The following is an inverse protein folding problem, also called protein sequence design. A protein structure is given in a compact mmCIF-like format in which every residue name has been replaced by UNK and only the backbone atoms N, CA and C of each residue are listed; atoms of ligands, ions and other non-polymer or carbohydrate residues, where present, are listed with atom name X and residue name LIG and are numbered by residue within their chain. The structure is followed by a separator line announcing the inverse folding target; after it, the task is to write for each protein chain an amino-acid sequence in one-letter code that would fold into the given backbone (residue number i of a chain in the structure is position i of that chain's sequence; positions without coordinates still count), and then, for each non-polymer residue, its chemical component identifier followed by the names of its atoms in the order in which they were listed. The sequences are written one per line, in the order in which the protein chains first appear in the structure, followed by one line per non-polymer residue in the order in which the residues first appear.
data_IF_336711367473
#
_entry.id   IF_336711367473
#
_cell.length_a   1.000
_cell.length_b   1.000
_cell.length_c   1.000
_cell.angle_alpha   90.00
_cell.angle_beta   90.00
_cell.angle_gamma   90.00
#
_symmetry.space_group_name_H-M   'P 1'
#
loop_
_entity.id
_entity.type
_entity.pdbx_description
1 polymer ?
#
# COMPACT_ATOMS: atom_id res chain seq x y z
N UNK A 1 3.60 11.85 31.98
CA UNK A 1 3.20 10.82 31.78
C UNK A 1 1.66 10.78 30.60
N UNK A 2 1.05 11.28 29.66
CA UNK A 2 0.19 11.56 29.06
C UNK A 2 -0.80 10.45 29.07
N UNK A 3 -2.03 10.68 29.75
CA UNK A 3 -3.04 9.54 29.98
C UNK A 3 -3.47 9.40 28.89
N UNK A 4 -3.03 7.76 27.99
CA UNK A 4 -3.41 7.42 26.58
C UNK A 4 -4.80 7.93 26.74
N UNK A 5 -6.27 8.18 26.18
CA UNK A 5 -7.56 8.44 25.90
C UNK A 5 -7.22 6.40 25.63
N UNK A 6 -8.73 6.04 26.37
CA UNK A 6 -8.66 4.55 26.16
C UNK A 6 -9.11 4.06 25.22
N UNK A 7 -9.80 4.90 24.05
CA UNK A 7 -9.43 4.58 22.72
C UNK A 7 -8.60 4.48 21.87
N UNK A 8 -7.37 4.95 22.08
CA UNK A 8 -5.63 4.80 21.42
C UNK A 8 -5.00 3.49 22.16
N UNK A 9 -5.75 3.12 23.58
CA UNK A 9 -4.93 2.56 23.78
C UNK A 9 -5.26 0.92 23.56
N UNK A 10 -6.97 0.64 23.16
CA UNK A 10 -7.19 -0.49 22.33
C UNK A 10 -6.54 -0.68 20.73
N UNK A 11 -6.44 0.32 20.01
CA UNK A 11 -6.41 0.88 18.75
C UNK A 11 -4.49 0.10 19.32
N UNK A 12 -3.97 0.42 20.02
CA UNK A 12 -2.32 0.21 20.18
C UNK A 12 -2.27 -1.23 20.14
N UNK A 13 -3.28 -1.62 21.11
CA UNK A 13 -3.18 -3.50 21.95
C UNK A 13 -3.49 -4.15 20.10
N UNK A 14 -5.02 -4.08 19.77
CA UNK A 14 -4.84 -4.42 18.56
C UNK A 14 -3.89 -4.50 17.50
N UNK A 15 -3.14 -3.39 17.01
CA UNK A 15 -1.92 -3.15 16.37
C UNK A 15 -0.91 -4.35 16.89
N UNK A 16 -0.17 -4.52 17.86
CA UNK A 16 0.48 -4.93 18.43
C UNK A 16 -0.02 -6.64 18.62
N UNK A 17 -1.29 -6.63 18.79
CA UNK A 17 -1.87 -8.30 18.75
C UNK A 17 -2.12 -8.57 17.08
N UNK A 18 -2.04 -7.98 15.88
CA UNK A 18 -2.47 -7.95 14.72
C UNK A 18 -0.67 -8.47 14.36
N UNK A 19 0.49 -7.59 14.39
CA UNK A 19 1.60 -7.82 14.16
C UNK A 19 2.35 -9.32 14.42
N UNK A 20 2.20 -9.06 15.64
CA UNK A 20 2.72 -10.76 16.38
C UNK A 20 2.11 -11.77 15.80
N UNK A 21 0.60 -11.59 15.52
CA UNK A 21 0.34 -12.64 14.83
C UNK A 21 0.81 -13.07 13.08
N UNK A 22 0.84 -11.75 12.54
CA UNK A 22 1.35 -11.70 11.27
C UNK A 22 2.72 -12.60 11.38
N UNK A 23 3.62 -12.38 12.47
CA UNK A 23 4.84 -12.60 12.43
C UNK A 23 4.71 -13.80 12.79
N UNK A 24 3.58 -14.68 13.11
CA UNK A 24 3.82 -15.84 13.57
C UNK A 24 3.33 -17.03 12.52
N UNK A 25 2.58 -16.30 12.08
CA UNK A 25 1.96 -17.18 10.57
C UNK A 25 3.08 -17.28 9.48
N UNK A 26 3.90 -15.82 8.96
CA UNK A 26 5.13 -16.04 8.53
C UNK A 26 6.23 -17.09 8.98
N UNK A 27 6.00 -17.47 10.40
CA UNK A 27 7.52 -18.01 10.68
C UNK A 27 7.16 -19.36 10.25
N UNK A 28 5.75 -19.46 10.41
CA UNK A 28 4.77 -20.32 10.12
C UNK A 28 4.77 -21.23 8.81
N UNK A 29 4.28 -20.51 8.00
CA UNK A 29 4.45 -20.67 6.39
C UNK A 29 6.08 -21.00 5.90
N UNK A 30 6.69 -20.36 6.51
CA UNK A 30 8.09 -20.08 6.25
C UNK A 30 8.51 -22.05 6.64
N UNK A 31 8.07 -22.62 7.56
CA UNK A 31 8.44 -23.88 8.19
C UNK A 31 7.87 -24.60 7.23
N UNK A 32 6.51 -24.61 7.02
CA UNK A 32 5.46 -25.31 5.79
C UNK A 32 5.45 -24.95 4.64
N UNK A 33 6.43 -23.66 4.19
CA UNK A 33 6.94 -24.11 2.20
C UNK A 33 8.34 -23.75 2.46
N UNK A 34 8.69 -24.83 2.50
CA UNK A 34 10.66 -24.40 2.62
C UNK A 34 10.63 -23.91 1.57
N UNK A 35 11.56 -22.67 1.39
CA UNK A 35 12.15 -21.96 0.24
C UNK A 35 13.19 -22.55 -1.14
N UNK A 36 12.61 -22.38 -2.14
CA UNK A 36 13.14 -23.10 -2.96
C UNK A 36 14.29 -22.11 -3.20
N UNK A 37 15.40 -22.72 -2.63
CA UNK A 37 16.99 -22.39 -2.51
C UNK A 37 16.79 -21.35 -3.41
N UNK A 38 16.67 -20.11 -2.57
CA UNK A 38 16.96 -18.54 -3.04
C UNK A 38 18.65 -18.33 -3.52
N UNK A 39 19.28 -19.35 -4.27
CA UNK A 39 20.58 -18.34 -4.79
C UNK A 39 20.89 -17.46 -5.43
N UNK A 40 19.41 -16.94 -5.51
CA UNK A 40 19.37 -15.49 -6.53
C UNK A 40 20.47 -14.48 -5.78
N UNK A 41 20.71 -14.58 -4.34
CA UNK A 41 21.54 -13.36 -3.44
C UNK A 41 22.67 -14.43 -3.25
N UNK A 42 22.97 -15.56 -3.53
CA UNK A 42 23.77 -16.38 -3.69
C UNK A 42 24.98 -15.85 -4.40
N UNK A 43 26.21 -14.48 -3.71
CA UNK A 43 27.18 -14.60 -5.00
C UNK A 43 28.10 -15.92 -5.31
N UNK A 44 28.53 -16.03 -6.59
CA UNK A 44 29.24 -17.13 -6.48
C UNK A 44 30.61 -17.05 -5.41
N UNK A 45 30.60 -18.28 -4.81
CA UNK A 45 31.52 -18.20 -3.13
C UNK A 45 32.85 -18.40 -4.42
N UNK A 46 33.52 -17.15 -4.59
CA UNK A 46 35.17 -17.25 -4.88
C UNK A 46 35.35 -17.86 -3.19
N UNK A 47 36.82 -18.51 -3.29
CA UNK A 47 37.31 -19.64 -2.42
C UNK A 47 37.87 -18.98 -1.84
N UNK A 48 38.59 -18.91 -0.01
CA UNK A 48 38.43 -18.10 0.93
C UNK A 48 40.09 -17.10 0.64
N UNK A 49 39.61 -15.80 1.17
CA UNK A 49 40.44 -14.90 0.74
C UNK A 49 41.47 -14.85 1.64
N UNK A 50 42.30 -14.63 1.54
CA UNK A 50 43.91 -14.51 2.45
C UNK A 50 44.05 -12.96 2.53
N UNK A 51 45.09 -12.58 3.30
CA UNK A 51 45.49 -10.89 3.37
C UNK A 51 45.80 -10.38 2.40
N UNK A 52 46.06 -10.81 1.13
CA UNK A 52 46.29 -9.98 -0.41
C UNK A 52 44.78 -9.66 -0.88
N UNK A 53 43.62 -10.31 -0.29
CA UNK A 53 42.21 -9.56 -1.03
C UNK A 53 41.65 -8.69 -0.13
N UNK A 54 42.43 -8.08 0.80
CA UNK A 54 42.59 -6.95 1.46
C UNK A 54 42.76 -5.63 0.37
N UNK A 55 44.14 -6.05 -0.33
CA UNK A 55 44.48 -5.23 -1.33
C UNK A 55 43.81 -5.01 -3.14
N UNK A 56 42.48 -6.60 -2.78
CA UNK A 56 42.06 -6.35 -3.84
C UNK A 56 40.39 -5.68 -4.49
N UNK A 57 40.32 -4.47 -3.68
CA UNK A 57 39.32 -3.81 -3.61
C UNK A 57 39.61 -2.65 -4.29
N UNK A 58 40.62 -2.27 -4.13
CA UNK A 58 41.17 -0.64 -3.96
C UNK A 58 41.52 -0.14 -5.73
N UNK A 59 41.33 -0.90 -6.48
CA UNK A 59 41.53 -0.72 -8.05
C UNK A 59 40.64 -1.04 -8.94
N UNK A 60 39.64 -0.96 -9.50
CA UNK A 60 38.07 -1.43 -10.19
C UNK A 60 38.70 -2.44 -11.12
N UNK A 61 38.44 -3.62 -10.29
CA UNK A 61 38.19 -5.07 -10.57
C UNK A 61 37.51 -5.39 -12.47
N UNK A 62 37.98 -5.89 -13.14
CA UNK A 62 37.38 -6.41 -14.36
C UNK A 62 36.15 -7.42 -13.86
N UNK A 63 35.23 -7.28 -14.80
CA UNK A 63 34.02 -8.26 -14.59
C UNK A 63 34.12 -9.52 -14.99
N UNK A 64 34.14 -10.69 -14.01
CA UNK A 64 34.45 -11.75 -13.78
C UNK A 64 33.81 -12.23 -15.46
N UNK A 65 34.55 -13.28 -16.46
CA UNK A 65 34.44 -13.88 -17.42
C UNK A 65 33.40 -14.68 -17.05
N UNK A 66 32.72 -15.51 -16.36
CA UNK A 66 31.73 -15.65 -16.64
C UNK A 66 30.10 -14.86 -16.88
N UNK A 67 30.60 -13.75 -15.73
CA UNK A 67 29.17 -12.65 -16.20
C UNK A 67 29.72 -11.61 -17.60
N UNK A 68 30.76 -11.59 -17.98
CA UNK A 68 31.24 -10.84 -19.62
C UNK A 68 30.20 -11.82 -20.09
N UNK A 69 30.55 -13.22 -20.09
CA UNK A 69 29.82 -13.93 -20.86
C UNK A 69 28.16 -14.15 -20.97
N UNK A 70 27.49 -14.22 -19.66
CA UNK A 70 26.37 -13.89 -19.64
C UNK A 70 25.54 -12.35 -19.90
N UNK A 71 26.56 -11.34 -19.70
CA UNK A 71 25.74 -10.34 -20.16
C UNK A 71 25.91 -9.90 -21.82
N UNK A 72 26.94 -10.77 -22.72
CA UNK A 72 27.00 -10.61 -24.07
C UNK A 72 26.15 -11.93 -24.74
N UNK A 73 25.48 -12.50 -24.10
CA UNK A 73 24.82 -14.09 -24.00
C UNK A 73 23.14 -13.48 -23.76
N UNK A 74 23.03 -12.64 -23.04
CA UNK A 74 21.65 -11.45 -22.70
C UNK A 74 21.75 -10.60 -23.73
N UNK A 75 22.48 -9.77 -24.43
CA UNK A 75 22.59 -8.97 -24.81
C UNK A 75 22.91 -7.32 -24.38
N UNK A 76 23.57 -7.71 -22.71
CA UNK A 76 23.48 -6.46 -21.86
C UNK A 76 24.77 -5.66 -22.38
N UNK A 77 24.80 -4.36 -21.55
CA UNK A 77 26.30 -3.51 -22.05
C UNK A 77 27.26 -3.87 -20.80
N UNK A 78 28.25 -3.38 -21.30
CA UNK A 78 29.74 -3.94 -20.04
C UNK A 78 30.42 -2.98 -20.76
N UNK A 79 30.95 -2.18 -19.71
CA UNK A 79 31.83 -0.93 -19.04
C UNK A 79 32.95 -0.61 -20.07
N UNK A 80 33.50 -1.36 -20.81
CA UNK A 80 34.10 -1.51 -22.02
C UNK A 80 33.59 -1.50 -22.98
N UNK A 81 32.19 -1.47 -23.76
CA UNK A 81 31.74 -1.37 -25.12
C UNK A 81 30.67 -0.19 -24.82
N UNK A 82 29.83 -0.01 -26.04
CA UNK A 82 29.57 1.52 -26.53
C UNK A 82 28.90 1.94 -25.35
N UNK A 83 29.31 3.64 -25.15
CA UNK A 83 28.75 3.97 -24.11
C UNK A 83 26.93 4.26 -24.40
N UNK A 84 26.66 4.11 -23.42
CA UNK A 84 24.55 4.57 -23.24
C UNK A 84 24.34 5.76 -24.03
N UNK A 85 23.16 6.02 -24.39
CA UNK A 85 23.24 7.29 -25.41
C UNK A 85 22.56 8.17 -24.42
N UNK A 86 22.59 8.18 -23.10
CA UNK A 86 21.93 9.02 -22.45
C UNK A 86 23.48 9.56 -21.44
N UNK A 87 24.49 9.06 -21.59
CA UNK A 87 25.86 9.63 -21.64
C UNK A 87 25.96 11.28 -22.48
N UNK A 88 25.61 10.66 -23.59
CA UNK A 88 26.23 12.22 -24.22
C UNK A 88 24.77 13.16 -24.25
N UNK A 89 23.45 13.59 -23.47
CA UNK A 89 22.36 13.84 -23.67
C UNK A 89 23.24 15.33 -22.57
N UNK A 90 22.47 16.52 -22.82
CA UNK A 90 22.51 17.18 -22.50
C UNK A 90 22.27 17.06 -20.57
N UNK A 91 21.18 16.68 -20.48
CA UNK A 91 21.06 16.16 -18.77
C UNK A 91 20.81 14.68 -19.08
N UNK A 92 21.67 13.95 -17.98
CA UNK A 92 21.85 12.37 -18.14
C UNK A 92 20.74 11.94 -17.37
N UNK A 93 19.69 11.88 -17.90
CA UNK A 93 18.69 11.25 -16.95
C UNK A 93 18.53 9.74 -17.32
N UNK A 94 19.60 9.11 -16.59
CA UNK A 94 19.48 7.58 -16.91
C UNK A 94 18.71 6.86 -16.69
N UNK A 95 17.62 6.98 -15.37
CA UNK A 95 16.14 6.65 -15.19
C UNK A 95 15.50 6.41 -15.95
N UNK A 96 15.06 7.94 -16.88
CA UNK A 96 14.01 7.80 -17.86
C UNK A 96 14.77 6.93 -19.20
N UNK A 97 15.82 7.08 -19.12
CA UNK A 97 16.23 5.65 -20.42
C UNK A 97 15.70 4.00 -19.98
N UNK A 98 16.38 4.08 -18.57
CA UNK A 98 16.28 2.59 -18.02
C UNK A 98 14.16 1.92 -18.17
N UNK A 99 13.74 3.31 -17.83
CA UNK A 99 12.23 2.94 -17.60
C UNK A 99 11.54 2.69 -19.29
N UNK A 100 12.25 3.54 -20.04
CA UNK A 100 11.60 2.91 -21.49
C UNK A 100 12.52 1.13 -22.46
N UNK A 101 13.73 1.51 -22.13
CA UNK A 101 14.02 0.53 -22.42
C UNK A 101 14.01 -0.34 -22.29
N UNK A 102 14.45 -0.54 -20.54
CA UNK A 102 14.19 -2.39 -20.30
C UNK A 102 13.14 -2.20 -19.50
N UNK A 103 12.33 -1.24 -18.85
CA UNK A 103 11.01 -1.98 -18.29
C UNK A 103 9.78 -1.22 -18.94
N UNK A 104 10.23 -1.03 -20.69
CA UNK A 104 8.96 -0.52 -21.36
C UNK A 104 7.73 0.62 -20.46
N UNK A 105 8.07 1.32 -19.97
CA UNK A 105 7.21 2.58 -19.27
C UNK A 105 7.06 3.33 -20.31
N UNK A 106 5.34 3.73 -20.40
CA UNK A 106 5.27 5.13 -21.31
C UNK A 106 3.66 4.94 -21.40
N UNK A 107 3.50 5.85 -21.82
CA UNK A 107 2.15 6.24 -22.14
C UNK A 107 1.40 4.95 -22.69
N UNK A 108 0.38 4.50 -21.83
CA UNK A 108 -0.91 3.47 -21.96
C UNK A 108 0.36 2.43 -22.65
N UNK A 109 1.33 2.19 -22.60
CA UNK A 109 2.15 0.66 -23.19
C UNK A 109 1.80 0.06 -22.42
N UNK A 110 1.44 -0.15 -21.16
CA UNK A 110 1.23 -1.42 -20.46
C UNK A 110 -0.35 -2.38 -20.65
N UNK A 111 -0.87 -1.32 -21.70
CA UNK A 111 -2.26 -1.96 -21.98
C UNK A 111 -2.33 -2.95 -23.05
N UNK A 112 -2.13 -4.43 -22.26
CA UNK A 112 -2.68 -5.66 -23.43
C UNK A 112 -3.36 -6.72 -22.67
N UNK A 113 -3.77 -7.24 -23.61
CA UNK A 113 -4.72 -8.42 -22.60
C UNK A 113 -3.65 -9.71 -22.02
N UNK A 114 -2.65 -9.56 -22.01
CA UNK A 114 -1.51 -10.42 -20.81
C UNK A 114 -2.06 -10.17 -19.86
N UNK A 115 -2.28 -8.57 -19.52
CA UNK A 115 -1.72 -8.01 -18.49
C UNK A 115 -3.39 -7.86 -17.55
N UNK A 116 -4.64 -8.99 -18.12
CA UNK A 116 -5.67 -8.65 -17.66
C UNK A 116 -5.45 -8.91 -15.72
N UNK A 117 -4.61 -9.76 -15.89
CA UNK A 117 -4.84 -10.55 -13.89
C UNK A 117 -4.23 -9.07 -13.11
N UNK A 118 -2.95 -8.61 -13.33
CA UNK A 118 -3.04 -7.47 -13.00
C UNK A 118 -3.93 -6.58 -12.40
N UNK A 119 -4.61 -6.41 -13.78
CA UNK A 119 -5.45 -4.73 -13.29
C UNK A 119 -6.64 -5.53 -12.88
N UNK A 120 -6.91 -6.53 -12.66
CA UNK A 120 -7.76 -7.46 -11.44
C UNK A 120 -7.77 -7.37 -9.89
N UNK A 121 -6.10 -7.45 -10.16
CA UNK A 121 -5.42 -7.23 -8.79
C UNK A 121 -5.59 -5.51 -8.50
N UNK A 122 -5.44 -4.68 -9.29
CA UNK A 122 -5.45 -3.63 -8.94
C UNK A 122 -6.61 -2.90 -8.50
N UNK A 123 -7.69 -3.50 -9.04
CA UNK A 123 -8.94 -2.92 -9.48
C UNK A 123 -9.65 -2.75 -7.95
N UNK A 124 -9.40 -3.48 -6.55
CA UNK A 124 -10.38 -2.67 -5.95
C UNK A 124 -9.65 -1.63 -5.18
N UNK A 125 -8.55 -1.36 -4.86
CA UNK A 125 -8.06 0.51 -4.96
C UNK A 125 -8.31 0.54 -5.56
N UNK A 126 -8.31 0.73 -7.20
CA UNK A 126 -8.61 1.70 -8.01
C UNK A 126 -9.58 2.52 -7.71
N UNK A 127 -10.64 1.50 -7.60
CA UNK A 127 -12.91 1.18 -7.44
C UNK A 127 -12.52 2.49 -6.43
N UNK A 128 -12.26 2.05 -4.94
CA UNK A 128 -12.23 2.75 -3.80
C UNK A 128 -11.64 4.01 -3.79
N UNK A 129 -10.66 4.46 -4.49
CA UNK A 129 -10.12 6.07 -4.96
C UNK A 129 -10.71 6.64 -5.60
N UNK A 130 -11.21 5.77 -6.47
CA UNK A 130 -12.49 6.65 -7.90
C UNK A 130 -13.65 6.82 -6.44
N UNK A 131 -14.13 6.05 -6.14
CA UNK A 131 -15.43 6.14 -5.29
C UNK A 131 -15.76 7.18 -4.07
N UNK A 132 -13.99 7.20 -3.75
CA UNK A 132 -14.26 7.93 -2.64
C UNK A 132 -13.95 9.36 -2.86
N UNK A 133 -13.16 9.42 -4.13
CA UNK A 133 -13.29 11.12 -5.23
C UNK A 133 -14.34 11.54 -5.72
N UNK A 134 -15.11 10.47 -6.57
CA UNK A 134 -16.70 10.78 -6.84
C UNK A 134 -17.36 11.11 -5.48
N UNK A 135 -17.64 10.29 -4.63
CA UNK A 135 -18.57 10.75 -3.52
C UNK A 135 -17.75 11.83 -2.86
N UNK A 136 -16.79 12.55 -2.47
CA UNK A 136 -16.62 13.24 -2.23
C UNK A 136 -16.68 14.89 -3.24
N UNK A 137 -16.67 14.79 -4.36
CA UNK A 137 -16.73 15.69 -5.54
C UNK A 137 -18.34 16.03 -5.97
N UNK A 138 -18.91 14.82 -5.73
CA UNK A 138 -20.76 15.69 -5.57
C UNK A 138 -21.16 15.91 -4.16
N UNK A 139 -20.64 15.88 -2.97
CA UNK A 139 -20.83 16.29 -2.38
C UNK A 139 -20.27 17.67 -1.46
N UNK A 140 -18.97 18.22 -2.05
CA UNK A 140 -18.39 19.74 -2.39
C UNK A 140 -18.20 19.98 -3.04
N UNK A 141 -18.76 20.03 -4.29
CA UNK A 141 -18.93 20.73 -6.09
C UNK A 141 -18.29 22.05 -6.08
N UNK A 142 -18.59 22.58 -5.22
CA UNK A 142 -18.06 24.13 -4.86
C UNK A 142 -16.61 24.28 -4.20
N UNK A 143 -15.85 23.60 -3.47
CA UNK A 143 -14.72 23.24 -3.22
C UNK A 143 -13.47 22.96 -4.41
N UNK A 144 -14.24 21.73 -4.35
CA UNK A 144 -13.77 21.39 -5.93
C UNK A 144 -13.27 22.19 -6.99
N UNK A 145 -14.42 23.05 -7.41
CA UNK A 145 -14.14 24.34 -8.67
C UNK A 145 -13.24 25.43 -7.92
N UNK A 146 -13.32 25.40 -6.57
CA UNK A 146 -12.19 26.50 -6.01
C UNK A 146 -10.73 26.24 -5.81
N UNK A 147 -10.96 25.05 -5.85
CA UNK A 147 -9.56 23.89 -5.47
C UNK A 147 -8.83 24.24 -3.79
N UNK A 148 -10.28 24.33 -3.52
CA UNK A 148 -10.10 24.96 -2.15
C UNK A 148 -9.38 26.30 -1.35
N UNK A 149 -9.42 27.01 -2.76
CA UNK A 149 -8.56 28.35 -2.35
C UNK A 149 -9.36 29.26 -2.39
N UNK A 150 -10.71 29.60 -2.41
CA UNK A 150 -11.88 30.11 -1.70
C UNK A 150 -12.96 30.07 -1.05
N UNK A 151 -12.33 30.52 0.27
CA UNK A 151 -13.11 30.19 1.71
C UNK A 151 -14.49 31.12 1.77
N UNK A 152 -15.67 30.46 1.54
CA UNK A 152 -16.83 31.67 1.40
C UNK A 152 -16.47 32.22 2.72
N UNK A 153 -17.51 33.40 3.27
CA UNK A 153 -17.32 33.72 4.54
C UNK A 153 -18.54 33.68 5.37
N UNK A 154 -19.60 33.34 4.66
CA UNK A 154 -20.87 32.92 4.92
C UNK A 154 -20.84 31.47 5.71
N UNK A 155 -19.54 30.74 5.86
CA UNK A 155 -19.50 29.38 6.44
C UNK A 155 -18.72 29.52 7.61
N UNK A 156 -18.28 30.52 8.08
CA UNK A 156 -18.19 31.04 9.86
C UNK A 156 -18.66 30.85 11.00
N UNK A 157 -20.29 30.76 10.30
CA UNK A 157 -21.21 31.29 10.92
C UNK A 157 -22.19 29.81 11.61
N UNK A 158 -22.26 28.61 10.64
CA UNK A 158 -22.44 27.33 10.39
C UNK A 158 -21.81 26.42 10.41
N UNK A 159 -21.90 25.58 10.99
CA UNK A 159 -21.25 24.53 10.63
C UNK A 159 -19.81 24.08 11.61
N UNK A 160 -20.14 22.99 12.67
CA UNK A 160 -18.53 22.35 13.55
C UNK A 160 -18.11 21.30 12.14
N UNK A 161 -16.89 21.30 11.51
CA UNK A 161 -16.22 20.80 10.60
C UNK A 161 -16.79 19.58 10.54
N UNK A 162 -17.52 18.63 9.46
CA UNK A 162 -18.17 17.46 9.42
C UNK A 162 -16.59 16.72 10.07
N UNK A 163 -17.15 15.22 10.99
CA UNK A 163 -15.85 14.97 11.53
C UNK A 163 -16.20 13.73 10.10
N UNK A 164 -14.81 13.84 10.17
CA UNK A 164 -14.44 12.24 9.39
C UNK A 164 -13.90 12.71 7.84
N UNK A 165 -14.32 11.38 6.70
CA UNK A 165 -13.70 11.81 5.61
C UNK A 165 -14.30 13.02 4.14
N UNK A 166 -15.63 13.76 5.46
CA UNK A 166 -16.12 14.74 4.44
C UNK A 166 -15.41 15.82 4.67
N UNK A 167 -14.66 16.21 5.77
CA UNK A 167 -13.88 16.98 6.09
C UNK A 167 -13.11 18.10 4.97
N UNK A 168 -13.37 19.48 4.56
CA UNK A 168 -12.01 20.04 3.75
C UNK A 168 -10.76 19.44 3.84
N UNK A 169 -10.62 19.28 5.10
CA UNK A 169 -9.16 19.15 5.29
C UNK A 169 -8.49 17.66 4.20
N UNK A 170 -9.49 16.67 3.71
CA UNK A 170 -9.36 15.49 3.25
C UNK A 170 -9.13 15.60 1.52
N UNK A 171 -9.54 17.41 1.35
CA UNK A 171 -9.90 17.23 -0.01
C UNK A 171 -8.35 17.31 -0.66
N UNK A 172 -6.62 17.72 -0.21
CA UNK A 172 -5.61 17.93 -0.32
C UNK A 172 -5.25 16.10 -0.77
N UNK A 173 -5.53 15.43 -0.09
CA UNK A 173 -5.12 13.93 -0.03
C UNK A 173 -5.41 13.39 -1.04
N UNK A 174 -7.18 13.59 -1.54
CA UNK A 174 -7.96 13.07 -2.13
C UNK A 174 -7.37 13.51 -4.15
N UNK A 175 -7.26 15.13 -4.05
CA UNK A 175 -6.12 15.74 -5.31
C UNK A 175 -5.33 14.65 -5.56
N UNK A 176 -4.49 14.39 -4.32
CA UNK A 176 -3.04 13.82 -4.85
C UNK A 176 -3.64 12.37 -5.22
N UNK A 177 -4.66 11.72 -4.09
CA UNK A 177 -4.61 10.29 -4.28
C UNK A 177 -5.42 10.42 -6.27
N UNK A 178 -5.99 11.32 -6.87
CA UNK A 178 -6.81 10.75 -7.87
C UNK A 178 -5.39 11.28 -9.12
N UNK A 179 -4.52 12.68 -8.53
CA UNK A 179 -3.35 12.22 -9.76
C UNK A 179 -2.26 11.40 -9.99
N UNK A 180 -2.03 10.90 -8.14
CA UNK A 180 -1.53 9.46 -8.60
C UNK A 180 -1.80 8.18 -9.37
N UNK A 181 -3.26 8.00 -9.07
CA UNK A 181 -4.22 6.68 -10.12
C UNK A 181 -4.34 7.29 -11.35
N UNK A 182 -4.56 8.60 -11.75
CA UNK A 182 -4.43 8.91 -12.99
C UNK A 182 -2.75 8.86 -13.56
N UNK A 183 -1.98 9.29 -13.04
CA UNK A 183 -0.37 9.41 -13.42
C UNK A 183 -0.68 7.86 -13.38
N UNK A 184 0.26 6.93 -12.61
CA UNK A 184 0.05 5.85 -12.35
C UNK A 184 -0.46 4.76 -13.41
N UNK A 185 -2.14 4.78 -13.53
CA UNK A 185 -2.23 4.08 -14.46
C UNK A 185 -2.41 4.57 -15.87
N UNK A 186 -1.48 5.72 -16.18
CA UNK A 186 -1.74 6.08 -17.92
C UNK A 186 -0.37 6.14 -18.11
N UNK A 187 0.34 6.13 -17.31
CA UNK A 187 2.12 6.42 -17.37
C UNK A 187 3.15 4.94 -16.70
N UNK A 188 3.06 3.95 -15.72
CA UNK A 188 3.06 3.19 -15.37
C UNK A 188 2.47 1.41 -15.69
N UNK A 189 3.57 0.60 -15.17
CA UNK A 189 2.44 -0.87 -14.82
C UNK A 189 1.66 -0.70 -13.88
N UNK A 190 0.55 -1.27 -13.66
CA UNK A 190 -0.82 -1.18 -13.23
C UNK A 190 -0.11 -2.46 -11.78
N UNK A 191 0.42 -3.01 -12.07
CA UNK A 191 1.10 -3.89 -10.91
C UNK A 191 1.56 -2.84 -9.70
N UNK A 192 2.68 -1.68 -9.99
CA UNK A 192 2.86 -0.77 -9.02
C UNK A 192 1.82 0.24 -8.41
N UNK A 193 0.73 0.61 -9.34
CA UNK A 193 -0.19 1.22 -8.97
C UNK A 193 -0.77 0.92 -7.04
N UNK A 194 -1.38 -0.22 -6.99
CA UNK A 194 -1.77 -0.72 -5.46
C UNK A 194 -0.37 -0.44 -4.54
N UNK A 195 0.37 -0.75 -4.12
CA UNK A 195 1.63 -0.42 -3.81
C UNK A 195 1.71 1.35 -3.76
N UNK A 196 1.72 1.65 -4.89
CA UNK A 196 1.99 3.21 -5.27
C UNK A 196 0.90 4.00 -3.99
N UNK A 197 -0.32 3.54 -4.56
CA UNK A 197 -1.22 4.38 -3.61
C UNK A 197 -1.47 3.95 -2.20
N UNK A 198 -1.06 2.72 -1.86
CA UNK A 198 -0.84 1.98 -0.88
C UNK A 198 -0.38 3.21 0.27
N UNK A 199 1.34 3.43 -0.54
CA UNK A 199 2.17 4.22 0.42
C UNK A 199 1.76 5.88 0.53
N UNK A 200 1.56 6.12 -0.50
CA UNK A 200 1.77 7.66 -0.57
C UNK A 200 -0.29 8.13 -0.41
N UNK A 201 -1.26 7.70 -0.43
CA UNK A 201 -1.93 7.78 -0.03
C UNK A 201 -2.62 7.28 1.07
N UNK A 202 -4.03 8.02 2.69
CA UNK A 202 -4.16 7.47 3.56
C UNK A 202 -5.59 7.32 2.77
N UNK A 203 -6.39 7.83 1.88
CA UNK A 203 -7.77 7.38 1.21
C UNK A 203 -8.37 6.05 0.84
N UNK A 204 -7.12 4.99 0.48
CA UNK A 204 -7.05 4.12 0.52
C UNK A 204 -7.91 3.52 1.68
N UNK A 205 -7.36 3.96 2.85
CA UNK A 205 -8.20 3.24 3.85
C UNK A 205 -8.79 4.40 4.90
N UNK A 206 -8.75 5.70 4.50
CA UNK A 206 -10.05 6.43 5.11
C UNK A 206 -11.34 6.33 4.37
N UNK A 207 -11.68 6.22 3.08
CA UNK A 207 -12.88 5.99 2.71
C UNK A 207 -13.36 4.58 2.54
N UNK A 208 -12.62 3.28 2.81
CA UNK A 208 -13.54 2.13 3.49
C UNK A 208 -13.95 2.37 4.84
N UNK A 209 -13.10 3.07 5.76
CA UNK A 209 -13.47 3.24 7.37
C UNK A 209 -14.84 4.28 7.13
N UNK A 210 -14.99 5.23 6.01
CA UNK A 210 -16.08 5.81 6.34
C UNK A 210 -17.45 5.24 5.97
N UNK A 211 -16.91 4.54 4.62
CA UNK A 211 -18.04 3.66 4.15
C UNK A 211 -18.95 2.35 5.47
N UNK A 212 -17.55 1.76 6.18
CA UNK A 212 -17.89 0.79 7.17
C UNK A 212 -18.65 1.96 8.32
N UNK A 213 -18.25 2.78 8.68
CA UNK A 213 -19.15 3.74 9.70
C UNK A 213 -20.32 4.18 9.16
N UNK A 214 -20.30 4.18 7.70
CA UNK A 214 -21.95 4.74 7.17
C UNK A 214 -22.78 3.66 7.23
N UNK A 215 -22.45 2.28 7.06
CA UNK A 215 -23.34 1.28 6.76
C UNK A 215 -23.51 0.25 8.01
N UNK A 216 -22.68 0.75 8.73
CA UNK A 216 -22.72 -0.43 9.92
C UNK A 216 -23.50 0.26 11.30
N UNK A 217 -24.77 -0.19 11.92
CA UNK A 217 -24.92 0.67 12.79
C UNK A 217 -24.54 0.07 14.48
N UNK A 218 -23.48 -0.75 14.11
CA UNK A 218 -22.82 -1.11 15.36
C UNK A 218 -21.45 0.13 15.68
N UNK A 219 -21.14 0.55 14.62
CA UNK A 219 -20.38 1.82 14.54
C UNK A 219 -20.91 3.12 14.58
N UNK A 220 -22.00 3.05 14.22
CA UNK A 220 -22.70 4.47 14.78
C UNK A 220 -22.89 4.75 16.19
N UNK A 221 -23.35 3.36 16.63
CA UNK A 221 -24.01 3.95 18.13
C UNK A 221 -22.85 4.00 19.11
N UNK A 222 -22.09 3.25 18.45
CA UNK A 222 -20.15 3.82 19.71
C UNK A 222 -20.05 5.65 19.35
N UNK A 223 -20.23 6.37 18.31
CA UNK A 223 -20.10 7.62 18.63
C UNK A 223 -20.86 8.39 19.13
N UNK A 224 -22.44 7.79 19.03
CA UNK A 224 -23.07 8.47 19.92
C UNK A 224 -23.41 8.54 21.63
N UNK A 225 -22.87 7.29 22.04
CA UNK A 225 -22.14 7.15 23.48
C UNK A 225 -21.04 8.05 24.04
N UNK A 226 -21.15 8.73 24.32
CA UNK A 226 -20.08 9.84 25.64
C UNK A 226 -19.11 8.44 26.26
N UNK A 227 -17.90 8.17 26.23
CA UNK A 227 -17.45 7.30 27.00
C UNK A 227 -17.20 7.98 28.30
N UNK A 228 -18.35 7.22 28.93
CA UNK A 228 -17.86 7.13 30.30
C UNK A 228 -17.06 5.63 30.37
N UNK A 229 -16.20 5.58 31.40
CA UNK A 229 -15.86 4.61 32.00
C UNK A 229 -16.61 3.62 32.29
N UNK A 230 -17.59 2.70 31.97
CA UNK A 230 -18.15 1.75 32.50
C UNK A 230 -17.14 1.01 33.77
N UNK A 231 -17.78 1.56 35.09
CA UNK A 231 -17.39 1.24 36.19
C UNK A 231 -18.04 -0.49 36.43
N UNK A 232 -16.76 -1.68 36.48
CA UNK A 232 -16.90 -2.80 36.04
C UNK A 232 -17.81 -4.01 36.81
N UNK A 233 -19.26 -3.10 36.96
CA UNK A 233 -20.65 -3.98 37.44
C UNK A 233 -21.32 -4.46 36.05
N UNK A 234 -21.14 -5.24 35.26
CA UNK A 234 -21.91 -6.03 34.08
C UNK A 234 -21.76 -7.46 34.49
N UNK A 235 -22.73 -8.06 34.41
CA UNK A 235 -22.69 -9.45 34.82
C UNK A 235 -22.41 -10.06 33.89
N UNK A 236 -21.94 -11.59 34.18
CA UNK A 236 -21.26 -12.39 33.10
C UNK A 236 -22.17 -13.34 32.18
N UNK A 237 -22.25 -12.55 31.12
CA UNK A 237 -23.11 -12.76 30.15
C UNK A 237 -22.73 -12.31 28.39
N UNK A 238 -22.47 -10.48 28.74
CA UNK A 238 -22.28 -10.42 27.23
C UNK A 238 -21.13 -9.42 27.25
N UNK A 239 -19.98 -9.91 27.19
CA UNK A 239 -18.75 -9.54 26.68
C UNK A 239 -18.56 -8.72 25.33
N UNK A 240 -19.10 -7.62 25.13
CA UNK A 240 -19.28 -6.99 23.69
C UNK A 240 -17.74 -6.69 23.83
N UNK A 241 -17.31 -7.30 22.30
CA UNK A 241 -15.72 -7.22 21.79
C UNK A 241 -15.40 -5.38 21.95
N UNK A 242 -14.08 -5.31 22.85
CA UNK A 242 -13.59 -4.01 22.77
C UNK A 242 -13.26 -2.90 22.23
N UNK A 243 -12.91 -4.17 20.60
CA UNK A 243 -12.35 -3.99 19.41
C UNK A 243 -14.15 -3.78 17.91
N UNK A 244 -14.33 -2.94 17.84
CA UNK A 244 -15.51 -2.75 17.25
C UNK A 244 -15.47 -3.74 15.48
N UNK A 245 -13.81 -3.52 14.79
CA UNK A 245 -13.55 -4.15 13.77
C UNK A 245 -13.98 -5.98 14.58
N UNK A 246 -13.22 -6.18 15.10
CA UNK A 246 -13.59 -7.77 15.74
C UNK A 246 -15.14 -7.62 16.40
N UNK A 247 -15.83 -7.16 16.92
CA UNK A 247 -17.09 -7.25 16.58
C UNK A 247 -17.84 -7.44 15.11
N UNK A 248 -17.32 -6.79 13.81
CA UNK A 248 -17.73 -6.56 12.50
C UNK A 248 -17.07 -7.91 12.04
N UNK A 249 -16.09 -8.81 12.52
CA UNK A 249 -15.70 -9.41 12.16
C UNK A 249 -15.94 -11.47 12.65
N UNK A 250 -17.20 -11.19 13.86
CA UNK A 250 -17.46 -12.25 14.10
C UNK A 250 -18.66 -12.35 13.98
N UNK A 251 -19.72 -10.77 13.74
CA UNK A 251 -20.67 -10.59 13.45
C UNK A 251 -20.88 -10.65 11.36
N UNK A 252 -20.10 -11.16 10.91
CA UNK A 252 -20.49 -11.54 9.92
C UNK A 252 -21.16 -11.29 8.89
N UNK A 253 -21.88 -12.42 9.07
CA UNK A 253 -23.17 -12.70 8.21
C UNK A 253 -24.16 -11.51 8.61
N UNK A 254 -24.08 -10.84 9.43
CA UNK A 254 -24.84 -9.81 9.87
C UNK A 254 -24.45 -8.08 9.24
N UNK A 255 -23.34 -8.09 8.93
CA UNK A 255 -22.93 -7.38 8.21
C UNK A 255 -23.69 -6.86 6.90
N UNK A 256 -23.36 -5.52 6.31
CA UNK A 256 -23.84 -5.00 4.98
C UNK A 256 -22.41 -5.96 3.93
N UNK A 257 -23.65 -6.01 2.73
CA UNK A 257 -23.02 -6.73 1.74
C UNK A 257 -21.32 -6.01 1.33
N UNK A 258 -21.05 -4.13 1.43
CA UNK A 258 -20.23 -3.54 0.86
C UNK A 258 -19.01 -4.04 2.30
N UNK A 259 -19.43 -3.97 3.42
CA UNK A 259 -18.72 -4.07 4.53
C UNK A 259 -18.19 -5.07 4.50
N UNK A 260 -18.86 -6.62 4.17
CA UNK A 260 -18.27 -8.14 3.78
C UNK A 260 -17.19 -7.65 2.91
N UNK A 261 -17.19 -7.23 1.72
CA UNK A 261 -16.19 -6.95 0.16
C UNK A 261 -15.18 -6.14 0.86
N UNK A 262 -15.15 -5.22 2.05
CA UNK A 262 -13.59 -4.18 1.99
C UNK A 262 -13.48 -5.26 3.05
N UNK A 263 -13.68 -5.46 3.72
CA UNK A 263 -13.43 -6.59 5.13
C UNK A 263 -12.63 -7.31 4.34
N UNK A 264 -13.16 -8.43 3.84
CA UNK A 264 -12.84 -9.61 2.87
C UNK A 264 -11.64 -8.85 2.00
N UNK A 265 -11.60 -8.16 0.94
CA UNK A 265 -10.64 -8.06 0.41
C UNK A 265 -9.69 -7.64 0.95
N UNK A 266 -9.49 -6.91 2.49
CA UNK A 266 -8.08 -6.75 3.26
C UNK A 266 -7.87 -7.85 3.88
N UNK A 267 -8.92 -8.82 4.23
CA UNK A 267 -7.74 -9.91 5.18
C UNK A 267 -8.01 -10.68 4.02
N UNK A 268 -8.09 -11.16 2.73
CA UNK A 268 -7.37 -11.93 1.98
C UNK A 268 -6.43 -11.40 1.22
N UNK A 269 -6.50 -10.06 1.11
CA UNK A 269 -4.56 -9.00 0.83
C UNK A 269 -3.96 -9.07 1.28
N UNK A 270 -4.29 -9.62 2.81
CA UNK A 270 -3.35 -9.45 4.31
C UNK A 270 -2.88 -11.19 3.92
N UNK A 271 -4.00 -12.09 4.31
CA UNK A 271 -3.49 -13.57 4.28
C UNK A 271 -2.62 -13.95 2.88
N UNK A 272 -2.86 -13.67 1.52
CA UNK A 272 -2.12 -13.92 0.21
C UNK A 272 -0.92 -13.42 0.32
N UNK A 273 -0.93 -11.98 0.33
CA UNK A 273 0.71 -11.74 0.91
C UNK A 273 1.07 -12.19 2.59
N UNK A 274 0.86 -12.47 3.03
CA UNK A 274 1.70 -13.63 3.97
C UNK A 274 2.28 -14.88 3.35
N UNK A 275 1.34 -15.65 2.66
CA UNK A 275 1.47 -16.82 1.96
C UNK A 275 2.32 -17.02 0.77
N UNK A 276 2.44 -15.42 0.03
CA UNK A 276 3.36 -15.42 -0.98
C UNK A 276 4.42 -14.99 -0.55
N UNK A 277 4.67 -14.17 0.58
CA UNK A 277 6.09 -13.45 1.14
C UNK A 277 6.82 -14.79 1.21
N UNK A 278 6.36 -15.82 2.17
CA UNK A 278 7.19 -16.77 2.37
C UNK A 278 8.16 -17.47 1.48
N UNK A 279 7.84 -17.01 0.05
CA UNK A 279 8.11 -17.78 -1.18
C UNK A 279 9.43 -16.50 -2.33
N UNK A 280 9.29 -15.42 -1.19
CA UNK A 280 10.18 -14.25 -2.08
C UNK A 280 9.38 -13.95 -3.64
N UNK A 281 7.95 -14.86 -3.96
CA UNK A 281 7.54 -13.68 -4.62
C UNK A 281 7.17 -12.63 -4.57
N UNK A 282 7.17 -11.88 -5.78
CA UNK A 282 6.78 -10.30 -6.03
C UNK A 282 5.23 -10.16 -5.65
N UNK A 283 5.28 -10.15 -4.34
CA UNK A 283 3.71 -9.78 -4.29
C UNK A 283 3.47 -8.36 -3.89
N UNK A 284 2.94 -7.73 -4.95
CA UNK A 284 2.33 -6.25 -4.88
C UNK A 284 2.44 -5.23 -3.29
#
# INVERSE_FOLDING_TARGET
MWPLDPSRKEVLRFAVSCRVLTLVLQALFNAFIPDHHAEAFSPPRLAPSGSVDQLVEGSARSIPKPLVQLAVDKGYRIAEGNEPPWCSWELPLIYSYIQDVYWNVGFLRYYELKQVPNFLLAAPVAILVTWGTWTYVTTHPWLCLTLGMRRNKSDETLEKPDPGFLSPRVFVYLVHAAALLLFGSLCMHVQVLTRFLGSSTPIVYWFPAYLLQHQEPLLRSLETVPWKPLAEDSPPGQKVPRNSIMGLLYNWKTCSRVTRCILGYFLTYWLLGLLLHCNFLPWT
#
